data_IF_348245947168
#
_entry.id   IF_348245947168
#
_cell.length_a   1.000
_cell.length_b   1.000
_cell.length_c   1.000
_cell.angle_alpha   90.00
_cell.angle_beta   90.00
_cell.angle_gamma   90.00
#
_symmetry.space_group_name_H-M   'P 1'
#
loop_
_entity.id
_entity.type
_entity.pdbx_description
1 polymer ?
#
# COMPACT_ATOMS: atom_id res chain seq x y z
N UNK A 1 11.84 12.07 -24.26
CA UNK A 1 11.72 11.45 -23.08
C UNK A 1 10.84 11.96 -22.02
N UNK A 2 9.10 11.11 -22.24
CA UNK A 2 8.32 10.96 -21.19
C UNK A 2 9.01 10.78 -20.11
N UNK A 3 9.10 11.92 -18.84
CA UNK A 3 9.41 11.19 -17.23
C UNK A 3 8.60 10.37 -16.82
N UNK A 4 9.01 9.43 -17.09
CA UNK A 4 7.92 8.39 -15.97
C UNK A 4 7.70 8.75 -14.87
N UNK A 5 6.23 8.72 -14.16
CA UNK A 5 6.06 8.85 -12.56
C UNK A 5 7.04 7.74 -11.70
N UNK A 6 7.72 8.04 -11.01
CA UNK A 6 8.55 7.81 -9.83
C UNK A 6 7.39 7.17 -9.42
N UNK A 7 6.33 7.61 -9.28
CA UNK A 7 5.49 7.28 -7.55
C UNK A 7 3.55 6.78 -8.32
N UNK A 8 3.11 5.82 -7.94
CA UNK A 8 1.71 5.17 -8.37
C UNK A 8 1.05 5.24 -6.87
N UNK A 9 -0.11 5.94 -6.84
CA UNK A 9 -1.29 5.68 -6.28
C UNK A 9 -2.32 5.09 -6.09
N UNK A 10 -2.49 3.76 -5.43
CA UNK A 10 -3.87 2.93 -5.95
C UNK A 10 -4.57 3.03 -4.45
N UNK A 11 -5.75 3.20 -5.17
CA UNK A 11 -6.93 3.73 -3.32
C UNK A 11 -8.00 2.38 -3.94
N UNK A 12 -8.11 1.75 -2.80
CA UNK A 12 -9.63 0.71 -3.09
C UNK A 12 -10.22 0.69 -1.16
N UNK A 13 -11.55 1.27 -1.98
CA UNK A 13 -12.17 1.58 -0.74
C UNK A 13 -12.73 -0.32 -0.06
N UNK A 14 -12.55 -0.07 0.97
CA UNK A 14 -12.60 -1.36 1.89
C UNK A 14 -13.73 -1.34 2.99
N UNK A 15 -14.45 -0.72 2.78
CA UNK A 15 -15.55 -0.68 3.86
C UNK A 15 -16.12 0.34 4.97
N UNK A 16 -16.60 0.44 5.47
CA UNK A 16 -17.03 1.54 6.81
C UNK A 16 -16.28 3.11 6.89
N UNK A 17 -16.18 3.86 5.40
CA UNK A 17 -15.36 4.53 5.03
C UNK A 17 -13.63 4.64 5.37
N UNK A 18 -13.39 3.68 5.51
CA UNK A 18 -11.90 3.23 5.23
C UNK A 18 -11.46 2.98 3.95
N UNK A 19 -10.24 3.76 3.68
CA UNK A 19 -9.59 3.67 1.99
C UNK A 19 -7.96 3.04 2.70
N UNK A 20 -7.88 1.86 1.95
CA UNK A 20 -6.54 0.94 1.39
C UNK A 20 -6.09 1.92 0.44
N UNK A 21 -4.90 2.52 0.79
CA UNK A 21 -3.66 3.42 -0.04
C UNK A 21 -2.61 2.01 -0.63
N UNK A 22 -2.16 2.06 -1.68
CA UNK A 22 -1.12 1.94 -2.39
C UNK A 22 0.04 2.76 -2.79
N UNK A 23 1.27 3.27 -1.74
CA UNK A 23 2.06 4.33 -2.36
C UNK A 23 3.01 3.62 -3.00
N UNK A 24 3.00 3.43 -4.59
CA UNK A 24 3.95 2.67 -5.18
C UNK A 24 5.70 3.50 -5.93
N UNK A 25 6.69 2.95 -5.19
CA UNK A 25 7.84 3.68 -5.54
C UNK A 25 8.62 2.83 -6.51
N UNK A 26 8.98 3.51 -7.84
CA UNK A 26 9.60 2.91 -8.64
C UNK A 26 10.86 2.99 -8.83
N UNK A 27 12.01 2.34 -9.22
CA UNK A 27 12.92 2.64 -9.54
C UNK A 27 13.26 3.49 -10.78
N UNK A 28 14.89 3.94 -11.18
CA UNK A 28 14.73 4.57 -12.51
C UNK A 28 14.48 3.99 -13.58
N UNK A 29 14.76 2.44 -13.47
CA UNK A 29 13.84 1.78 -14.94
C UNK A 29 12.46 1.58 -14.89
N UNK A 30 11.60 2.21 -14.02
CA UNK A 30 10.57 2.10 -13.58
C UNK A 30 9.43 0.80 -12.83
N UNK A 31 10.67 -0.17 -12.92
CA UNK A 31 10.06 -1.23 -12.10
C UNK A 31 9.92 -0.73 -10.85
N UNK A 32 8.62 -1.59 -10.05
CA UNK A 32 8.39 -1.14 -8.52
C UNK A 32 9.83 -1.79 -7.79
N UNK A 33 9.84 -0.76 -6.68
CA UNK A 33 11.05 -1.04 -5.69
C UNK A 33 10.51 -1.03 -4.01
N UNK A 34 9.54 -0.45 -3.93
CA UNK A 34 8.83 -0.11 -3.10
C UNK A 34 7.39 -0.25 -3.01
N UNK A 35 6.83 -0.55 -2.13
CA UNK A 35 5.07 0.15 -1.74
C UNK A 35 4.71 -0.06 -0.23
N UNK A 36 4.47 1.30 0.05
CA UNK A 36 3.92 1.58 1.63
C UNK A 36 2.54 1.51 1.46
N UNK A 37 1.88 0.43 2.35
CA UNK A 37 0.63 1.00 2.62
C UNK A 37 0.40 1.47 3.74
N UNK A 38 -0.94 2.41 3.20
CA UNK A 38 -1.83 2.93 4.31
C UNK A 38 -3.53 2.79 4.35
N UNK A 39 -4.12 3.07 5.87
CA UNK A 39 -5.08 2.71 5.79
C UNK A 39 -6.16 4.67 5.87
N UNK A 40 -7.00 4.99 5.74
CA UNK A 40 -7.16 5.73 5.74
C UNK A 40 -8.49 6.05 5.99
N UNK A 41 -9.42 6.89 7.16
CA UNK A 41 -10.36 7.47 7.07
C UNK A 41 -10.98 8.83 6.54
N UNK A 42 -11.68 8.99 6.03
CA UNK A 42 -12.79 10.72 5.73
C UNK A 42 -11.97 11.12 6.79
N UNK A 43 -11.47 12.06 6.76
CA UNK A 43 -11.47 13.55 7.61
C UNK A 43 -10.62 13.20 8.61
N UNK A 44 -9.53 12.39 8.56
CA UNK A 44 -8.85 11.93 9.58
C UNK A 44 -7.37 11.52 9.42
N UNK A 45 -7.24 11.49 7.79
CA UNK A 45 -5.96 11.29 6.78
C UNK A 45 -5.54 9.68 6.85
N UNK A 46 -4.33 9.63 6.79
CA UNK A 46 -3.79 7.82 6.55
C UNK A 46 -2.68 8.05 7.16
N UNK A 47 -2.85 6.20 7.85
CA UNK A 47 -2.27 5.91 8.75
C UNK A 47 -0.97 4.46 8.11
N UNK A 48 0.12 4.31 8.19
CA UNK A 48 0.47 3.43 7.68
C UNK A 48 0.43 2.10 8.37
N UNK A 49 0.28 1.10 7.62
CA UNK A 49 -0.23 -0.36 8.14
C UNK A 49 0.49 -1.47 7.58
N UNK A 50 1.59 -0.69 6.76
CA UNK A 50 2.83 -2.09 6.10
C UNK A 50 3.61 -1.31 5.01
N UNK A 51 4.69 -2.29 4.82
CA UNK A 51 5.41 -1.77 3.79
C UNK A 51 6.01 -3.15 2.85
N UNK A 52 6.56 -3.15 1.85
CA UNK A 52 6.89 -3.80 0.78
C UNK A 52 8.43 -3.73 0.47
N UNK A 53 9.28 -3.83 0.55
CA UNK A 53 10.59 -3.35 0.19
C UNK A 53 11.45 -4.28 -1.15
N UNK A 54 12.47 -4.05 -1.14
CA UNK A 54 13.36 -5.18 -2.25
C UNK A 54 12.69 -6.03 -3.10
N UNK A 55 11.58 -4.89 -3.68
CA UNK A 55 10.44 -5.50 -4.62
C UNK A 55 11.72 -5.81 -5.97
N UNK A 56 12.64 -5.07 -6.59
CA UNK A 56 13.15 -4.87 -7.65
C UNK A 56 14.71 -5.80 -7.05
N UNK A 57 15.00 -6.53 -5.63
CA UNK A 57 16.18 -7.02 -5.60
C UNK A 57 16.49 -8.23 -6.69
N UNK A 58 17.90 -8.62 -7.01
CA UNK A 58 18.36 -9.42 -8.04
C UNK A 58 17.53 -10.69 -7.55
N UNK A 59 16.83 -11.46 -8.44
CA UNK A 59 16.14 -12.58 -7.96
C UNK A 59 14.89 -12.31 -7.23
N UNK A 60 14.17 -11.49 -6.89
CA UNK A 60 13.10 -10.95 -6.55
C UNK A 60 11.81 -11.57 -7.57
N UNK A 61 10.86 -12.35 -6.97
CA UNK A 61 9.47 -12.54 -7.62
C UNK A 61 8.59 -12.23 -6.90
N UNK A 62 8.14 -11.12 -7.19
CA UNK A 62 6.76 -9.60 -7.28
C UNK A 62 5.64 -9.61 -8.31
N UNK A 63 4.43 -10.13 -7.35
CA UNK A 63 3.00 -9.79 -8.21
C UNK A 63 2.27 -8.63 -7.23
N UNK A 64 1.91 -7.38 -8.08
CA UNK A 64 1.22 -6.73 -7.53
C UNK A 64 0.13 -6.88 -7.37
N UNK A 65 -0.79 -7.77 -7.99
CA UNK A 65 -1.94 -8.52 -8.17
C UNK A 65 -1.90 -9.58 -7.36
N UNK A 66 -0.95 -10.67 -6.70
CA UNK A 66 -1.11 -10.79 -5.58
C UNK A 66 -0.92 -10.24 -4.45
N UNK A 67 -0.09 -9.57 -4.12
CA UNK A 67 -0.15 -8.56 -3.07
C UNK A 67 -1.28 -8.11 -2.94
N UNK A 68 -2.22 -7.29 -3.31
CA UNK A 68 -3.60 -6.62 -2.81
C UNK A 68 -3.87 -7.80 -2.84
N UNK A 69 -4.28 -8.94 -3.51
CA UNK A 69 -5.16 -10.17 -2.57
C UNK A 69 -4.57 -10.54 -1.66
N UNK A 70 -3.35 -10.35 -1.23
CA UNK A 70 -3.00 -10.67 0.24
C UNK A 70 -3.57 -9.56 0.81
N UNK A 71 -3.47 -8.89 0.31
CA UNK A 71 -3.86 -7.33 1.99
C UNK A 71 -5.26 -7.10 1.87
N UNK A 72 -5.92 -8.07 0.57
CA UNK A 72 -8.00 -8.45 1.06
C UNK A 72 -7.83 -9.32 2.41
N UNK A 73 -7.03 -10.24 1.75
CA UNK A 73 -7.37 -11.28 2.81
C UNK A 73 -6.95 -11.00 4.21
N UNK A 74 -5.72 -10.17 4.45
CA UNK A 74 -5.41 -9.58 6.17
C UNK A 74 -5.78 -8.46 6.21
N UNK A 75 -7.07 -8.30 5.57
CA UNK A 75 -8.18 -6.53 6.06
C UNK A 75 -8.36 -6.76 7.30
N UNK A 76 -8.98 -7.28 7.87
CA UNK A 76 -8.82 -7.26 9.51
C UNK A 76 -7.46 -7.20 10.29
N UNK A 77 -6.64 -7.84 9.88
CA UNK A 77 -5.05 -7.64 10.24
C UNK A 77 -4.47 -6.02 10.37
N UNK A 78 -4.95 -5.58 9.12
CA UNK A 78 -4.29 -4.08 8.58
C UNK A 78 -5.63 -3.22 9.47
N UNK A 79 -6.76 -3.52 9.64
CA UNK A 79 -7.65 -2.59 10.06
C UNK A 79 -7.72 -2.66 11.64
N UNK A 80 -7.32 -3.56 12.35
CA UNK A 80 -6.20 -3.65 13.75
C UNK A 80 -5.11 -2.53 14.41
N UNK A 81 -4.34 -2.79 13.13
CA UNK A 81 -3.17 -2.06 13.17
C UNK A 81 -3.50 -0.63 12.99
N UNK A 82 -4.42 -0.59 12.22
CA UNK A 82 -5.04 1.53 12.11
C UNK A 82 -5.48 1.79 12.62
N UNK A 83 -6.67 0.80 13.67
CA UNK A 83 -7.30 1.21 15.19
C UNK A 83 -6.43 1.03 16.58
N UNK A 84 -5.50 0.19 16.78
CA UNK A 84 -4.04 0.50 17.11
C UNK A 84 -2.94 1.94 17.41
N UNK A 85 -3.23 2.34 15.91
CA UNK A 85 -2.15 3.29 15.54
C UNK A 85 -3.08 4.62 15.90
N UNK A 86 -4.24 4.50 15.62
CA UNK A 86 -5.18 5.88 16.08
C UNK A 86 -5.98 6.13 16.70
N UNK A 87 -6.12 5.21 17.59
CA UNK A 87 -7.59 4.97 18.66
C UNK A 87 -9.12 4.77 18.19
N UNK A 88 -9.07 5.37 17.29
CA UNK A 88 -10.29 4.58 16.25
C UNK A 88 -11.05 3.47 16.36
N UNK A 89 -11.99 3.04 16.79
CA UNK A 89 -12.63 1.98 15.92
C UNK A 89 -14.34 1.78 15.26
#
# INVERSE_FOLDING_TARGET
MKKESKKRIDLYDIGDGLTLMNLIEKNDSGKMHHITTYIGIEGNGFVCVGNANDLDAPGAIFSYQSYVREQEAMLPFLIDIFETNTGVK
#
